data_IF_415476642383
#
_entry.id   IF_415476642383
#
_cell.length_a   1.000
_cell.length_b   1.000
_cell.length_c   1.000
_cell.angle_alpha   90.00
_cell.angle_beta   90.00
_cell.angle_gamma   90.00
#
_symmetry.space_group_name_H-M   'P 1'
#
loop_
_entity.id
_entity.type
_entity.pdbx_description
1 polymer ?
#
# COMPACT_ATOMS: atom_id res chain seq x y z
N UNK A 1 10.08 4.56 17.91
CA UNK A 1 8.80 4.82 17.30
C UNK A 1 7.52 5.08 18.02
N UNK A 2 6.40 5.26 17.70
CA UNK A 2 5.25 5.13 18.14
C UNK A 2 5.13 4.90 19.59
N UNK A 3 5.66 3.48 20.26
CA UNK A 3 5.28 2.73 21.92
C UNK A 3 6.82 3.72 22.88
N UNK A 4 7.43 4.16 22.47
CA UNK A 4 8.30 5.23 22.80
C UNK A 4 7.77 6.66 23.46
N UNK A 5 7.56 7.20 22.20
CA UNK A 5 6.90 8.58 22.47
C UNK A 5 5.63 8.58 23.36
N UNK A 6 4.54 7.17 22.95
CA UNK A 6 3.43 7.09 23.91
C UNK A 6 4.31 6.98 25.55
N UNK A 7 5.49 5.96 25.87
CA UNK A 7 5.32 5.70 27.16
C UNK A 7 6.59 7.50 27.72
N UNK A 8 6.74 7.90 27.23
CA UNK A 8 7.18 9.07 27.46
C UNK A 8 6.59 10.30 27.67
N UNK A 9 5.11 10.20 27.01
CA UNK A 9 4.41 10.84 27.45
C UNK A 9 3.05 10.28 27.95
N UNK A 10 2.73 9.63 28.49
CA UNK A 10 1.56 8.78 29.05
C UNK A 10 1.94 7.92 29.98
N UNK A 11 3.39 7.46 29.73
CA UNK A 11 3.48 5.96 31.17
C UNK A 11 3.21 4.84 30.07
N UNK A 12 3.50 3.68 31.12
CA UNK A 12 3.58 1.99 30.41
C UNK A 12 2.08 1.55 29.94
N UNK A 13 1.02 1.66 30.24
CA UNK A 13 0.02 1.09 29.82
C UNK A 13 -0.40 2.01 28.35
N UNK A 14 -0.74 2.97 28.40
CA UNK A 14 -1.24 3.93 27.08
C UNK A 14 -0.20 3.60 25.70
N UNK A 15 1.61 3.35 26.19
CA UNK A 15 2.69 2.48 25.42
C UNK A 15 2.17 1.36 24.78
N UNK A 16 2.03 0.49 26.18
CA UNK A 16 1.41 -1.00 25.60
C UNK A 16 0.03 -0.76 24.58
N UNK A 17 -1.03 -0.17 24.91
CA UNK A 17 -2.34 0.18 23.89
C UNK A 17 -1.47 0.53 22.56
N UNK A 18 -1.15 1.39 22.45
CA UNK A 18 -0.44 2.36 21.18
C UNK A 18 0.22 1.47 20.43
N UNK A 19 1.18 0.64 21.58
CA UNK A 19 2.26 -0.69 20.43
C UNK A 19 1.34 -1.49 20.13
N UNK A 20 0.17 -2.00 20.51
CA UNK A 20 -0.51 -3.21 20.18
C UNK A 20 -1.50 -2.46 18.88
N UNK A 21 -2.01 -1.58 19.13
CA UNK A 21 -2.69 -0.91 17.82
C UNK A 21 -2.07 -0.82 16.80
N UNK A 22 -0.42 -0.47 16.97
CA UNK A 22 0.35 0.13 15.34
C UNK A 22 0.40 -1.26 15.15
N UNK A 23 0.43 -2.77 15.66
CA UNK A 23 1.10 -3.99 15.46
C UNK A 23 0.20 -4.75 14.78
N UNK A 24 -1.30 -4.64 15.43
CA UNK A 24 -2.69 -4.71 14.55
C UNK A 24 -2.95 -4.45 13.21
N UNK A 25 -2.79 -2.66 13.33
CA UNK A 25 -3.28 -2.00 12.24
C UNK A 25 -2.31 -2.25 10.92
N UNK A 26 -0.85 -2.72 11.35
CA UNK A 26 0.16 -3.70 10.62
C UNK A 26 -0.32 -4.74 10.01
N UNK A 27 -0.61 -5.75 11.04
CA UNK A 27 -0.79 -7.29 10.69
C UNK A 27 -2.49 -6.75 9.41
N UNK A 28 -3.21 -6.15 9.87
CA UNK A 28 -4.68 -6.01 9.34
C UNK A 28 -4.25 -5.47 7.84
N UNK A 29 -3.01 -4.59 7.69
CA UNK A 29 -3.09 -3.67 6.05
C UNK A 29 -2.42 -5.09 5.78
N UNK A 30 -1.32 -5.75 6.19
CA UNK A 30 -0.44 -7.11 5.28
C UNK A 30 -1.02 -8.05 4.91
N UNK A 31 -2.32 -8.40 5.90
CA UNK A 31 -3.19 -9.47 5.55
C UNK A 31 -4.21 -9.10 4.18
N UNK A 32 -4.79 -7.68 4.19
CA UNK A 32 -5.07 -7.47 2.85
C UNK A 32 -4.13 -7.20 1.67
N UNK A 33 -2.98 -7.12 1.60
CA UNK A 33 -2.01 -6.96 0.78
C UNK A 33 -2.19 -7.88 -0.39
N UNK A 34 -2.36 -9.83 0.52
CA UNK A 34 -2.50 -10.71 -0.29
C UNK A 34 -4.03 -10.76 -1.02
N UNK A 35 -4.82 -10.33 -1.08
CA UNK A 35 -6.35 -10.28 -1.40
C UNK A 35 -5.92 -9.30 -3.07
N UNK A 36 -5.57 -8.49 -2.51
CA UNK A 36 -5.27 -6.83 -3.63
C UNK A 36 -3.85 -7.52 -4.38
N UNK A 37 -3.28 -8.44 -3.88
CA UNK A 37 -2.02 -8.71 -4.74
C UNK A 37 -2.95 -9.49 -5.97
N UNK A 38 -3.65 -10.84 -5.58
CA UNK A 38 -3.91 -11.78 -6.21
C UNK A 38 -5.17 -10.62 -7.26
N UNK A 39 -6.09 -10.06 -7.04
CA UNK A 39 -6.62 -9.41 -7.57
C UNK A 39 -6.11 -8.56 -8.60
N UNK A 40 -4.81 -7.81 -8.94
CA UNK A 40 -4.24 -7.10 -9.07
C UNK A 40 -3.44 -8.43 -10.79
N UNK A 41 -3.11 -9.61 -10.01
CA UNK A 41 -2.54 -10.84 -10.75
C UNK A 41 -3.71 -11.18 -11.53
N UNK A 42 -4.86 -11.76 -11.10
CA UNK A 42 -6.01 -12.11 -11.92
C UNK A 42 -6.65 -10.87 -13.18
N UNK A 43 -5.97 -9.08 -12.78
CA UNK A 43 -5.83 -8.83 -14.20
C UNK A 43 -5.18 -8.90 -15.23
N UNK A 44 -4.35 -9.08 -14.81
CA UNK A 44 -3.20 -9.68 -15.88
C UNK A 44 -3.23 -10.54 -16.76
N UNK A 45 -3.24 -11.34 -15.70
CA UNK A 45 -3.28 -13.46 -16.11
C UNK A 45 -4.52 -14.00 -15.28
N UNK A 46 -5.51 -14.42 -15.92
CA UNK A 46 -7.28 -14.91 -15.64
C UNK A 46 -6.40 -16.10 -14.50
N UNK A 47 -6.79 -16.24 -13.10
CA UNK A 47 -6.57 -17.00 -12.16
C UNK A 47 -7.84 -17.94 -12.41
N UNK A 48 -7.38 -19.36 -12.51
CA UNK A 48 -8.31 -20.30 -13.00
C UNK A 48 -9.50 -20.47 -11.83
N UNK A 49 -10.68 -20.23 -11.41
CA UNK A 49 -11.41 -20.46 -10.13
C UNK A 49 -11.68 -21.90 -10.15
N UNK A 50 -10.80 -22.12 -8.90
CA UNK A 50 -10.53 -23.51 -8.56
C UNK A 50 -11.08 -23.70 -7.10
N UNK A 51 -12.03 -24.95 -6.03
CA UNK A 51 -12.50 -24.62 -5.42
C UNK A 51 -12.99 -23.52 -4.44
N UNK A 52 -14.06 -23.70 -4.31
CA UNK A 52 -14.76 -22.14 -3.77
C UNK A 52 -14.57 -22.56 -1.99
N UNK A 53 -14.28 -21.53 -1.26
CA UNK A 53 -14.04 -21.45 0.14
C UNK A 53 -15.52 -21.21 0.83
N UNK A 54 -15.74 -19.18 0.09
CA UNK A 54 -16.46 -19.05 0.65
C UNK A 54 -17.29 -17.92 -0.07
N UNK A 55 -18.49 -17.05 0.30
CA UNK A 55 -18.81 -15.76 -0.80
C UNK A 55 -19.28 -15.09 0.24
N UNK A 56 -18.41 -13.36 0.22
CA UNK A 56 -18.21 -12.26 0.87
C UNK A 56 -18.94 -11.06 0.15
N UNK A 57 -20.36 -10.80 0.49
CA UNK A 57 -21.26 -9.96 -0.44
C UNK A 57 -21.31 -9.89 -1.68
N UNK A 58 -21.67 -11.72 -2.18
CA UNK A 58 -21.85 -11.73 -3.56
C UNK A 58 -20.46 -12.27 -3.88
N UNK A 59 -19.32 -12.09 -3.90
CA UNK A 59 -18.24 -12.26 -4.33
C UNK A 59 -17.35 -13.41 -3.91
N UNK A 60 -17.39 -14.55 -4.56
CA UNK A 60 -16.77 -16.19 -3.78
C UNK A 60 -15.19 -15.99 -4.16
N UNK A 61 -14.68 -16.41 -3.03
CA UNK A 61 -13.52 -16.88 -2.63
C UNK A 61 -12.76 -18.18 -3.00
N UNK A 62 -11.72 -18.28 -4.04
CA UNK A 62 -11.60 -19.61 -4.35
C UNK A 62 -9.87 -19.97 -4.10
N UNK A 63 -9.73 -21.28 -3.52
CA UNK A 63 -8.55 -21.90 -3.21
C UNK A 63 -7.37 -21.37 -3.85
N UNK A 64 -7.71 -21.47 -5.20
CA UNK A 64 -6.65 -21.07 -6.19
C UNK A 64 -6.18 -19.55 -6.02
N UNK A 65 -7.06 -18.65 -6.21
CA UNK A 65 -6.78 -16.98 -5.42
C UNK A 65 -6.36 -16.98 -4.14
N UNK A 66 -6.91 -17.45 -3.05
CA UNK A 66 -6.02 -17.71 -1.72
C UNK A 66 -4.23 -18.22 -1.86
N UNK A 67 -4.27 -19.51 -2.66
CA UNK A 67 -2.84 -19.88 -2.62
C UNK A 67 -1.94 -18.95 -3.37
N UNK A 68 -2.16 -18.06 -3.87
CA UNK A 68 -1.50 -17.10 -5.35
C UNK A 68 -1.06 -15.83 -3.85
N UNK A 69 -2.01 -15.49 -3.32
CA UNK A 69 -2.03 -14.74 -1.63
C UNK A 69 -0.92 -15.16 -0.74
N UNK A 70 -1.09 -16.57 -0.74
CA UNK A 70 -0.30 -17.42 0.27
C UNK A 70 1.31 -17.12 -0.06
N UNK A 71 1.20 -17.73 -1.16
CA UNK A 71 2.94 -18.03 -2.24
C UNK A 71 3.42 -16.60 -2.18
N UNK A 72 2.71 -15.55 -2.54
CA UNK A 72 3.08 -14.21 -2.33
C UNK A 72 3.43 -13.29 -1.12
N UNK A 73 3.06 -13.91 0.36
CA UNK A 73 3.11 -13.93 1.56
C UNK A 73 3.96 -14.16 2.07
N UNK A 74 4.60 -15.43 1.99
CA UNK A 74 5.77 -16.19 1.95
C UNK A 74 7.01 -15.92 1.56
N UNK A 75 6.61 -15.43 0.31
CA UNK A 75 8.10 -14.88 -0.50
C UNK A 75 8.47 -13.51 0.31
N UNK A 76 7.19 -12.91 -0.04
CA UNK A 76 7.97 -11.23 1.16
C UNK A 76 8.18 -11.67 2.50
N UNK A 77 7.89 -12.61 3.38
CA UNK A 77 8.30 -12.66 4.11
C UNK A 77 9.60 -13.48 4.77
N UNK A 78 9.75 -14.27 3.59
CA UNK A 78 11.26 -14.65 3.32
C UNK A 78 11.86 -13.91 2.62
N UNK A 79 12.20 -12.54 2.14
CA UNK A 79 12.79 -11.36 1.79
C UNK A 79 12.93 -10.57 2.83
N UNK A 80 12.57 -10.47 4.51
CA UNK A 80 12.34 -9.84 5.52
C UNK A 80 13.33 -10.57 6.03
N UNK A 81 12.96 -11.81 6.17
CA UNK A 81 13.94 -12.97 6.92
C UNK A 81 15.45 -13.19 6.27
N UNK A 82 15.62 -13.18 5.27
CA UNK A 82 17.21 -12.70 4.65
C UNK A 82 17.79 -11.80 4.94
N UNK A 83 17.30 -10.43 5.42
CA UNK A 83 17.95 -9.38 6.23
C UNK A 83 16.99 -7.98 5.38
N UNK A 84 17.62 -7.03 6.48
CA UNK A 84 17.24 -5.49 6.09
C UNK A 84 17.89 -4.98 4.64
N UNK A 85 18.87 -5.54 4.33
CA UNK A 85 19.76 -5.02 3.04
C UNK A 85 18.76 -6.10 1.76
N UNK A 86 18.55 -6.73 1.31
CA UNK A 86 17.84 -7.48 0.48
C UNK A 86 16.30 -7.10 0.44
N UNK A 87 15.44 -6.95 1.58
CA UNK A 87 14.47 -6.27 1.38
C UNK A 87 14.30 -4.95 1.09
N UNK A 88 15.44 -4.00 1.57
CA UNK A 88 15.73 -2.44 0.48
C UNK A 88 15.95 -2.35 -0.33
N UNK A 89 16.81 -3.07 -0.93
CA UNK A 89 16.96 -3.39 -2.86
C UNK A 89 15.76 -3.79 -3.50
N UNK A 90 15.18 -5.22 -2.89
CA UNK A 90 13.58 -5.10 -3.76
C UNK A 90 12.60 -3.75 -3.44
N UNK A 91 12.95 -2.98 -2.18
CA UNK A 91 11.83 -1.79 -2.18
C UNK A 91 12.55 -0.70 -3.45
N UNK A 92 13.48 -0.47 -3.41
CA UNK A 92 14.27 0.17 -4.82
C UNK A 92 14.09 0.19 -5.86
N UNK A 93 14.03 -1.03 -6.02
CA UNK A 93 13.75 -1.85 -7.30
C UNK A 93 11.97 -1.48 -8.10
N UNK A 94 11.32 -2.12 -6.86
CA UNK A 94 9.95 -2.17 -6.86
C UNK A 94 8.83 -0.84 -7.39
N UNK A 95 9.58 0.31 -5.57
CA UNK A 95 9.38 1.78 -6.38
C UNK A 95 9.47 2.45 -7.19
N UNK A 96 10.69 1.61 -7.88
CA UNK A 96 11.22 2.74 -9.11
C UNK A 96 10.10 1.81 -10.48
N UNK A 97 9.82 0.87 -10.35
CA UNK A 97 8.47 0.42 -11.01
C UNK A 97 7.61 0.91 -11.03
N UNK A 98 6.60 0.82 -9.79
CA UNK A 98 5.80 1.92 -9.92
C UNK A 98 5.90 3.49 -10.14
N UNK A 99 6.98 3.93 -9.79
CA UNK A 99 7.00 5.45 -10.37
C UNK A 99 7.35 5.66 -11.91
N UNK A 100 8.14 4.90 -12.54
CA UNK A 100 8.02 4.54 -13.81
C UNK A 100 6.55 4.67 -14.62
N UNK A 101 5.96 3.99 -14.46
CA UNK A 101 4.73 3.22 -15.06
C UNK A 101 3.77 4.60 -14.83
N UNK A 102 4.19 5.22 -13.34
CA UNK A 102 2.90 6.00 -13.19
C UNK A 102 3.03 7.28 -13.64
N UNK A 103 4.13 7.54 -14.06
CA UNK A 103 4.77 8.97 -15.01
C UNK A 103 4.55 8.78 -16.18
N UNK A 104 4.65 7.20 -16.60
CA UNK A 104 4.19 7.15 -18.31
C UNK A 104 2.51 7.50 -18.27
N UNK A 105 1.65 7.32 -17.16
CA UNK A 105 0.28 7.39 -17.30
C UNK A 105 0.19 8.66 -16.77
N UNK A 106 0.89 9.74 -16.20
CA UNK A 106 0.65 10.83 -16.02
C UNK A 106 0.96 11.89 -17.17
N UNK A 107 2.06 11.50 -17.65
CA UNK A 107 2.25 11.89 -19.18
C UNK A 107 1.34 11.95 -19.97
N UNK A 108 0.50 10.44 -21.02
CA UNK A 108 -0.40 9.87 -21.15
C UNK A 108 -1.75 10.93 -21.04
N UNK A 109 -1.88 10.81 -19.57
CA UNK A 109 -3.13 11.69 -19.39
C UNK A 109 -2.57 13.23 -19.47
N UNK A 110 -1.56 13.75 -19.44
CA UNK A 110 -1.28 15.01 -19.88
C UNK A 110 -1.52 15.62 -21.41
N UNK A 111 -1.48 14.72 -22.24
CA UNK A 111 -1.10 14.74 -23.57
C UNK A 111 -2.32 14.03 -24.22
N UNK A 112 -2.94 13.32 -23.74
CA UNK A 112 -3.86 12.45 -23.98
C UNK A 112 -5.48 12.62 -23.67
N UNK A 113 -5.13 13.44 -22.22
CA UNK A 113 -6.54 13.52 -21.51
C UNK A 113 -7.62 14.31 -22.06
N UNK A 114 -9.23 14.45 -21.70
CA UNK A 114 -10.04 15.41 -22.05
C UNK A 114 -10.38 16.07 -20.74
N UNK A 115 -10.24 17.14 -20.05
CA UNK A 115 -11.23 17.41 -18.95
C UNK A 115 -12.00 17.48 -19.07
N UNK A 116 -13.10 17.10 -19.98
CA UNK A 116 -14.87 16.98 -19.99
C UNK A 116 -14.83 15.78 -19.44
N UNK A 117 -14.27 14.55 -18.85
CA UNK A 117 -14.23 13.33 -18.42
C UNK A 117 -14.44 14.01 -16.94
N UNK A 118 -13.83 15.05 -16.58
CA UNK A 118 -13.64 15.20 -15.18
C UNK A 118 -15.09 15.68 -14.21
N UNK A 119 -16.38 16.04 -15.37
CA UNK A 119 -17.36 16.21 -14.91
C UNK A 119 -18.58 15.13 -14.11
N UNK A 120 -19.23 15.36 -13.38
CA UNK A 120 -19.13 16.68 -12.84
C UNK A 120 -18.00 16.22 -11.77
N UNK A 121 -17.23 17.51 -11.23
CA UNK A 121 -16.46 17.31 -10.51
C UNK A 121 -16.50 17.15 -8.70
N UNK A 122 -17.89 17.43 -8.50
CA UNK A 122 -18.65 17.61 -7.32
C UNK A 122 -20.09 16.90 -7.18
N UNK A 123 -20.80 16.07 -6.94
CA UNK A 123 -22.07 15.34 -7.08
C UNK A 123 -22.69 16.05 -5.85
N UNK A 124 -22.62 15.66 -4.58
CA UNK A 124 -22.65 15.16 -3.50
C UNK A 124 -21.79 15.41 -2.39
N UNK A 125 -22.22 16.11 -0.81
CA UNK A 125 -21.57 16.64 0.14
C UNK A 125 -21.64 14.76 0.77
N UNK A 126 -22.13 13.66 0.42
CA UNK A 126 -22.24 12.67 1.17
C UNK A 126 -21.48 11.86 0.07
N UNK A 127 -21.08 12.04 -1.29
CA UNK A 127 -19.47 11.48 -1.92
C UNK A 127 -18.24 12.00 -0.94
N UNK A 128 -18.15 13.32 -1.40
CA UNK A 128 -17.50 14.53 -0.90
C UNK A 128 -16.87 13.63 0.90
N UNK A 129 -17.60 13.41 1.41
CA UNK A 129 -17.67 12.83 3.42
C UNK A 129 -16.88 11.54 3.08
N UNK A 130 -17.33 10.70 2.18
CA UNK A 130 -17.10 9.37 1.57
C UNK A 130 -15.06 8.87 1.82
N UNK A 131 -15.09 9.85 0.83
CA UNK A 131 -13.52 10.03 0.14
C UNK A 131 -12.95 10.56 1.16
N UNK A 132 -13.34 11.36 2.01
CA UNK A 132 -12.63 12.53 3.41
C UNK A 132 -12.30 11.21 4.87
N UNK A 133 -13.23 9.99 4.45
CA UNK A 133 -13.01 9.04 5.41
C UNK A 133 -12.06 8.29 5.29
N UNK A 134 -11.91 8.21 4.00
CA UNK A 134 -11.03 7.13 3.34
C UNK A 134 -9.48 7.80 3.21
N UNK A 135 -9.33 9.37 3.29
CA UNK A 135 -7.71 9.84 3.11
C UNK A 135 -6.91 9.55 4.47
N UNK A 136 -7.27 9.32 5.75
CA UNK A 136 -6.39 8.45 6.60
C UNK A 136 -6.21 7.17 6.30
N UNK A 137 -6.95 6.23 5.56
CA UNK A 137 -6.08 5.01 5.16
C UNK A 137 -5.25 4.51 4.46
N UNK A 138 -5.17 6.26 3.16
CA UNK A 138 -4.54 6.01 1.91
C UNK A 138 -2.62 6.46 2.30
N UNK A 139 -3.20 6.57 3.67
CA UNK A 139 -1.52 7.65 4.40
C UNK A 139 -0.80 6.44 5.11
N UNK A 140 -1.71 5.41 5.37
CA UNK A 140 -1.35 4.88 6.43
C UNK A 140 0.27 4.38 6.00
N UNK A 141 1.01 3.84 6.79
CA UNK A 141 2.33 3.81 6.60
C UNK A 141 3.59 4.36 6.74
N UNK A 142 3.04 5.91 6.85
CA UNK A 142 4.51 7.24 6.81
C UNK A 142 5.29 6.98 8.20
N UNK A 143 4.58 6.34 9.39
CA UNK A 143 5.09 6.03 10.85
C UNK A 143 5.87 4.40 10.53
N UNK A 144 6.13 4.22 9.62
CA UNK A 144 7.19 3.06 9.44
C UNK A 144 8.32 3.45 9.61
N UNK A 145 8.47 4.87 9.18
CA UNK A 145 10.04 6.01 9.30
C UNK A 145 10.49 5.75 10.50
N UNK A 146 9.60 6.18 11.42
CA UNK A 146 10.30 6.69 12.97
C UNK A 146 10.40 5.44 13.29
N UNK A 147 9.95 3.83 13.43
CA UNK A 147 9.93 2.75 13.44
C UNK A 147 11.29 2.15 13.08
N UNK A 148 12.06 2.60 12.08
CA UNK A 148 12.78 1.89 11.34
C UNK A 148 14.34 2.81 11.85
N UNK A 149 14.00 4.25 12.87
CA UNK A 149 15.00 5.00 12.91
C UNK A 149 16.48 4.50 12.95
N UNK A 150 16.55 3.53 14.27
CA UNK A 150 17.57 3.03 14.53
C UNK A 150 18.12 2.37 13.49
N UNK A 151 18.07 1.94 12.65
CA UNK A 151 18.43 1.12 10.98
C UNK A 151 18.91 2.65 10.19
N UNK A 152 18.64 3.41 10.26
CA UNK A 152 18.71 4.59 8.85
C UNK A 152 19.84 4.91 9.27
N UNK A 153 21.04 4.96 8.09
CA UNK A 153 22.45 5.40 8.42
C UNK A 153 21.65 6.76 8.08
N UNK A 154 21.11 7.79 8.55
CA UNK A 154 20.50 9.54 8.65
C UNK A 154 20.47 9.98 10.06
N UNK A 155 21.29 10.96 9.91
CA UNK A 155 21.39 11.97 11.66
C UNK A 155 19.76 11.71 12.09
N UNK A 156 19.32 11.32 13.04
CA UNK A 156 17.95 11.35 13.76
C UNK A 156 17.14 12.75 13.58
N UNK A 157 17.89 13.71 13.93
CA UNK A 157 17.45 15.15 13.43
C UNK A 157 16.96 15.32 12.16
N UNK A 158 17.61 14.91 11.17
CA UNK A 158 16.94 14.58 9.51
C UNK A 158 15.66 13.66 9.68
N UNK A 159 14.92 13.31 10.19
CA UNK A 159 14.11 12.34 10.37
C UNK A 159 12.81 12.85 10.17
N UNK A 160 12.35 13.98 11.33
CA UNK A 160 11.01 14.71 11.18
C UNK A 160 10.93 15.19 9.86
N UNK A 161 11.84 15.65 8.75
CA UNK A 161 12.12 16.38 7.75
C UNK A 161 12.07 15.20 6.57
N UNK A 162 12.12 14.10 6.44
CA UNK A 162 12.26 13.18 5.79
C UNK A 162 10.36 12.68 5.71
N UNK A 163 9.77 12.90 6.71
CA UNK A 163 9.18 12.23 7.35
C UNK A 163 7.55 13.63 6.61
N UNK A 164 8.16 14.65 6.95
CA UNK A 164 6.86 15.72 6.28
C UNK A 164 7.46 15.26 4.83
N UNK A 165 8.49 15.70 3.98
CA UNK A 165 8.47 15.54 2.63
C UNK A 165 8.24 14.27 2.20
N UNK A 166 8.15 13.03 2.42
CA UNK A 166 7.18 11.74 2.62
C UNK A 166 6.07 11.87 2.29
N UNK A 167 5.13 12.76 2.94
CA UNK A 167 3.91 12.79 3.06
C UNK A 167 3.59 13.50 2.10
N UNK A 168 4.24 14.68 2.11
CA UNK A 168 4.04 16.09 0.74
C UNK A 168 4.04 15.18 -0.59
N UNK A 169 4.94 14.42 -0.67
CA UNK A 169 5.16 13.30 -2.20
C UNK A 169 4.08 12.38 -2.30
N UNK A 170 3.54 11.93 -1.13
CA UNK A 170 3.02 10.97 -1.71
C UNK A 170 1.65 11.74 -1.71
N UNK A 171 1.26 12.65 -1.03
CA UNK A 171 -0.22 13.15 -1.22
C UNK A 171 0.44 14.19 -2.99
N UNK A 172 1.09 14.37 -3.50
CA UNK A 172 1.07 15.12 -4.33
C UNK A 172 0.76 13.95 -5.58
N UNK A 173 1.64 12.71 -5.45
CA UNK A 173 1.41 11.47 -6.35
C UNK A 173 -0.20 11.01 -6.51
N UNK A 174 -0.70 11.20 -4.94
CA UNK A 174 -2.30 10.72 -5.00
C UNK A 174 -2.70 11.80 -5.61
N UNK A 175 -3.00 13.13 -5.54
CA UNK A 175 -3.55 13.92 -6.24
C UNK A 175 -2.86 13.91 -8.06
N UNK A 176 -1.70 13.64 -8.49
CA UNK A 176 -1.62 13.70 -9.35
C UNK A 176 -2.18 12.50 -10.31
N UNK A 177 -2.25 11.27 -9.39
CA UNK A 177 -2.98 9.77 -10.14
C UNK A 177 -4.45 9.61 -10.56
N UNK A 178 -4.85 10.43 -9.62
CA UNK A 178 -6.24 10.75 -9.17
C UNK A 178 -6.89 11.44 -10.40
N UNK A 179 -6.27 12.76 -10.31
CA UNK A 179 -6.49 13.87 -11.77
C UNK A 179 -5.98 13.29 -13.42
N UNK A 180 -4.92 12.67 -12.85
CA UNK A 180 -4.69 11.84 -14.65
C UNK A 180 -5.49 10.71 -14.79
N UNK A 181 -6.22 9.55 -13.97
CA UNK A 181 -7.47 8.89 -14.21
C UNK A 181 -8.88 9.66 -14.32
N UNK A 182 -8.90 10.68 -13.66
CA UNK A 182 -9.90 11.45 -14.19
C UNK A 182 -10.40 12.27 -15.56
N UNK A 183 -9.11 12.78 -16.21
CA UNK A 183 -9.15 13.21 -17.37
C UNK A 183 -8.75 12.09 -18.42
N UNK A 184 -8.37 11.31 -17.80
CA UNK A 184 -7.93 9.81 -19.28
C UNK A 184 -9.33 8.89 -19.69
N UNK A 185 -10.32 8.94 -18.54
CA UNK A 185 -11.31 8.23 -19.13
C UNK A 185 -12.43 8.66 -18.48
N UNK A 186 -13.90 8.72 -19.24
CA UNK A 186 -15.32 8.73 -18.97
C UNK A 186 -15.53 8.24 -17.52
N UNK A 187 -16.74 8.68 -16.69
CA UNK A 187 -16.60 8.52 -15.55
C UNK A 187 -18.00 6.37 -16.13
N UNK A 188 -18.34 6.47 -16.97
CA UNK A 188 -18.83 5.05 -17.34
C UNK A 188 -17.86 4.27 -17.76
N UNK A 189 -16.53 4.17 -17.70
CA UNK A 189 -15.37 3.42 -18.12
C UNK A 189 -14.83 3.42 -16.56
N UNK A 190 -14.59 4.29 -15.31
CA UNK A 190 -14.22 3.90 -14.48
C UNK A 190 -15.05 3.60 -13.54
N UNK A 191 -16.40 3.96 -13.33
CA UNK A 191 -16.92 2.99 -12.75
C UNK A 191 -17.54 1.66 -13.25
N UNK A 192 -17.88 1.15 -14.42
CA UNK A 192 -17.75 -0.59 -14.83
C UNK A 192 -16.82 -1.02 -14.82
N UNK A 193 -15.53 -0.45 -14.66
CA UNK A 193 -14.01 -1.12 -14.95
C UNK A 193 -13.80 -2.05 -13.48
N UNK A 194 -12.82 -2.87 -13.81
CA UNK A 194 -12.56 -3.64 -12.58
C UNK A 194 -11.47 -3.45 -11.48
N UNK A 195 -10.44 -2.34 -12.37
CA UNK A 195 -9.45 -1.61 -11.54
C UNK A 195 -9.64 0.06 -12.38
N UNK A 196 -10.10 1.00 -12.07
CA UNK A 196 -10.82 2.03 -12.84
C UNK A 196 -9.19 2.88 -13.08
N UNK A 197 -8.05 2.85 -12.35
CA UNK A 197 -6.91 3.22 -12.80
C UNK A 197 -6.15 2.92 -14.01
N UNK A 198 -6.28 1.20 -14.11
CA UNK A 198 -5.79 0.72 -15.29
C UNK A 198 -6.84 0.62 -16.49
N UNK A 199 -8.30 0.97 -16.13
CA UNK A 199 -9.30 0.66 -17.21
C UNK A 199 -8.81 2.00 -17.67
N UNK A 200 -8.85 3.27 -17.31
CA UNK A 200 -8.61 4.58 -17.59
C UNK A 200 -6.90 4.64 -18.33
N UNK A 201 -5.86 4.13 -17.90
CA UNK A 201 -5.08 3.94 -18.83
C UNK A 201 -5.19 3.15 -20.03
N UNK A 202 -5.86 2.28 -20.07
CA UNK A 202 -6.21 1.21 -21.52
C UNK A 202 -7.31 2.21 -22.28
N UNK A 203 -8.34 2.75 -21.94
CA UNK A 203 -8.63 3.77 -22.80
C UNK A 203 -8.23 4.29 -22.77
N UNK A 204 -6.94 5.62 -22.29
CA UNK A 204 -6.35 6.89 -23.03
C UNK A 204 -5.50 6.44 -23.75
N UNK A 205 -4.81 5.25 -23.82
CA UNK A 205 -3.94 4.61 -25.07
C UNK A 205 -4.43 4.21 -25.78
N UNK A 206 -5.59 3.38 -26.35
CA UNK A 206 -6.36 2.71 -27.01
C UNK A 206 -6.00 1.48 -27.02
N UNK A 207 -5.55 0.86 -25.96
CA UNK A 207 -5.00 -0.57 -26.06
C UNK A 207 -5.32 -1.08 -24.50
N UNK A 208 -5.93 -2.39 -24.71
CA UNK A 208 -5.64 -3.34 -22.61
C UNK A 208 -4.37 -3.54 -22.65
N UNK A 209 -3.14 -3.23 -23.18
CA UNK A 209 -2.30 -3.53 -22.97
C UNK A 209 -1.42 -2.71 -21.73
N UNK A 210 -1.97 -1.30 -22.38
CA UNK A 210 -1.88 -0.35 -21.26
C UNK A 210 -2.26 -0.67 -19.99
N UNK A 211 -3.79 -1.27 -19.66
CA UNK A 211 -3.81 -1.23 -18.58
C UNK A 211 -3.06 -2.88 -17.63
N UNK A 212 -2.60 -3.49 -18.22
CA UNK A 212 -1.94 -4.61 -17.86
C UNK A 212 -0.79 -3.89 -17.23
N UNK A 213 0.24 -3.25 -18.33
CA UNK A 213 1.01 -2.03 -17.53
C UNK A 213 1.25 -1.72 -16.45
N UNK A 214 0.10 -0.97 -16.80
CA UNK A 214 -0.36 -0.32 -15.31
C UNK A 214 -0.99 -1.17 -14.20
N UNK A 215 -1.18 -1.84 -14.20
CA UNK A 215 -0.82 -3.36 -13.14
C UNK A 215 -0.02 -3.71 -12.57
N UNK A 216 1.25 -4.12 -13.85
CA UNK A 216 2.21 -4.27 -13.17
C UNK A 216 3.21 -3.04 -12.44
N UNK A 217 2.89 -2.12 -12.61
CA UNK A 217 3.09 -0.65 -11.80
C UNK A 217 2.46 -0.86 -10.27
N UNK A 218 0.94 -1.35 -10.57
CA UNK A 218 0.57 -1.34 -8.96
C UNK A 218 0.64 -2.67 -8.33
N UNK A 219 1.34 -3.84 -8.58
CA UNK A 219 1.60 -4.55 -8.33
C UNK A 219 3.11 -4.00 -7.27
N UNK A 220 3.78 -3.80 -8.07
CA UNK A 220 4.87 -3.02 -7.77
C UNK A 220 4.88 -2.12 -6.40
N UNK A 221 3.60 -1.40 -6.61
CA UNK A 221 2.90 -0.87 -5.09
C UNK A 221 2.97 -1.38 -4.03
N UNK A 222 2.10 -2.70 -4.74
CA UNK A 222 1.34 -3.70 -3.45
C UNK A 222 3.00 -4.30 -2.74
N UNK A 223 3.68 -4.90 -3.35
CA UNK A 223 4.62 -5.29 -3.03
C UNK A 223 5.05 -4.46 -2.11
N UNK A 224 5.54 -3.26 -2.38
CA UNK A 224 6.68 -2.58 -1.97
C UNK A 224 5.66 -1.95 -0.26
N UNK A 225 4.47 -2.07 -0.14
CA UNK A 225 3.52 -1.49 1.03
C UNK A 225 3.77 -2.79 1.81
N UNK A 226 2.96 -4.07 1.23
CA UNK A 226 3.43 -5.59 2.06
C UNK A 226 4.62 -5.47 2.70
N UNK A 227 5.86 -5.35 2.22
CA UNK A 227 6.83 -5.62 2.35
C UNK A 227 7.53 -4.47 4.13
N UNK A 228 6.67 -2.76 3.53
CA UNK A 228 7.28 -2.04 4.74
C UNK A 228 6.41 -2.30 5.71
N UNK A 229 5.12 -2.53 5.52
CA UNK A 229 4.52 -3.20 6.67
C UNK A 229 4.68 -4.34 7.52
N UNK A 230 4.94 -5.30 6.71
CA UNK A 230 5.94 -6.70 7.54
C UNK A 230 7.48 -6.10 8.30
N UNK A 231 7.90 -5.35 7.46
CA UNK A 231 9.15 -4.73 8.35
C UNK A 231 8.53 -4.02 9.90
N UNK A 232 7.77 -3.10 9.45
CA UNK A 232 7.24 -1.65 10.24
C UNK A 232 6.49 -2.82 11.54
N UNK A 233 5.64 -3.80 11.51
CA UNK A 233 5.25 -4.35 12.18
C UNK A 233 6.13 -5.65 13.46
N UNK A 234 7.24 -5.91 12.48
CA UNK A 234 8.25 -6.44 13.39
C UNK A 234 9.04 -5.69 14.39
N UNK A 235 9.05 -4.65 13.56
CA UNK A 235 9.82 -3.35 14.82
C UNK A 235 9.02 -2.72 15.89
N UNK A 236 7.83 -3.31 15.96
CA UNK A 236 6.96 -2.58 16.69
C UNK A 236 6.68 -3.97 17.95
N UNK A 237 6.53 -4.75 17.06
CA UNK A 237 6.71 -6.03 18.29
C UNK A 237 8.07 -6.23 18.98
N UNK A 238 9.26 -5.97 18.08
CA UNK A 238 10.22 -6.19 18.55
C UNK A 238 10.59 -5.08 20.14
N UNK A 239 9.94 -4.01 19.61
CA UNK A 239 10.40 -2.83 20.69
C UNK A 239 9.11 -2.98 21.80
N UNK A 240 8.48 -3.63 21.33
CA UNK A 240 7.49 -4.13 23.14
C UNK A 240 7.84 -4.44 23.59
N UNK A 241 8.42 -6.18 22.87
CA UNK A 241 9.39 -7.31 23.73
C UNK A 241 10.60 -6.65 24.36
N UNK A 242 11.38 -5.96 23.74
CA UNK A 242 12.81 -5.42 24.50
C UNK A 242 11.74 -4.35 25.83
N UNK A 243 11.31 -3.60 25.71
CA UNK A 243 10.48 -3.13 26.90
C UNK A 243 10.12 -4.05 28.12
N UNK A 244 9.94 -5.48 27.63
CA UNK A 244 9.26 -5.86 28.68
C UNK A 244 7.46 -6.04 28.79
N UNK A 245 6.95 -5.53 27.71
CA UNK A 245 5.53 -5.33 27.15
C UNK A 245 5.09 -6.65 26.60
N UNK A 246 5.55 -7.53 26.63
CA UNK A 246 5.42 -8.84 25.58
C UNK A 246 6.69 -9.75 25.68
N UNK A 247 6.26 -11.19 25.92
CA UNK A 247 7.07 -12.43 25.90
C UNK A 247 8.65 -12.11 24.86
N UNK A 248 9.33 -12.38 25.86
CA UNK A 248 11.75 -11.97 25.60
C UNK A 248 11.47 -12.76 23.76
N UNK A 249 10.64 -13.63 24.06
CA UNK A 249 10.82 -15.02 22.47
C UNK A 249 10.70 -14.01 21.95
N UNK A 250 9.79 -12.83 21.32
CA UNK A 250 9.93 -11.41 20.22
C UNK A 250 10.96 -10.69 20.54
N UNK A 251 11.65 -10.62 21.28
CA UNK A 251 13.06 -9.69 21.02
C UNK A 251 14.41 -10.52 20.68
N UNK A 252 14.43 -11.66 20.17
CA UNK A 252 15.06 -12.20 19.05
C UNK A 252 15.67 -11.81 18.48
N UNK A 253 16.44 -11.64 18.33
CA UNK A 253 17.42 -11.26 16.32
C UNK A 253 18.14 -12.48 15.58
N UNK A 254 17.65 -12.70 14.60
CA UNK A 254 17.83 -13.90 13.98
C UNK A 254 19.18 -13.23 13.21
#
# INVERSE_FOLDING_TARGET
GSVVFSYKAMGYWPAVLAGLATAFAYLGVAAWEGPAFSTAINYVVEIPKAGKLWSIKGDDVYVSVACVSIIASLIITYLNYKGAKQAAVFQTIATGGLIAVGLVFLTGGAFMGKPEYTKPLFTDFKGFSAVLLMVPAMFVGFDVIPQSASEMNVPLKKIPKILILSICAAALWYMAMIFATSISAPASVRLNGVIPVADAMAFNFGSPVWGKICIIGAICGILTSWNGFLYGGARVLYALANAKMLPEVLAKIH
#
